data_IF_826654976231
#
_entry.id   IF_826654976231
#
_cell.length_a   1.000
_cell.length_b   1.000
_cell.length_c   1.000
_cell.angle_alpha   90.00
_cell.angle_beta   90.00
_cell.angle_gamma   90.00
#
_symmetry.space_group_name_H-M   'P 1'
#
loop_
_entity.id
_entity.type
_entity.pdbx_description
1 polymer ?
#
# COMPACT_ATOMS: atom_id res chain seq x y z
N UNK A 1 0.59 -26.19 -3.25
CA UNK A 1 0.62 -25.33 -2.28
C UNK A 1 1.48 -24.19 -2.73
N UNK A 2 1.20 -22.84 -2.83
CA UNK A 2 2.35 -22.54 -2.68
C UNK A 2 2.68 -21.63 -1.47
N UNK A 3 4.16 -22.05 -2.09
CA UNK A 3 5.19 -22.00 -0.39
C UNK A 3 5.24 -20.36 -0.33
N UNK A 4 4.42 -19.88 0.33
CA UNK A 4 4.94 -18.53 0.88
C UNK A 4 5.92 -18.31 2.00
N UNK A 5 6.59 -17.14 1.61
CA UNK A 5 7.95 -16.48 2.80
C UNK A 5 7.12 -16.24 3.83
N UNK A 6 7.47 -17.31 5.01
CA UNK A 6 7.07 -16.61 6.59
C UNK A 6 7.75 -15.32 6.69
N UNK A 7 8.02 -14.65 7.48
CA UNK A 7 8.35 -13.83 8.22
C UNK A 7 7.65 -13.39 9.41
N UNK A 8 9.19 -14.34 10.78
CA UNK A 8 8.39 -14.54 11.84
C UNK A 8 9.25 -13.25 12.87
N UNK A 9 10.40 -12.32 12.38
CA UNK A 9 11.20 -11.29 12.99
C UNK A 9 10.19 -10.02 12.71
N UNK A 10 10.19 -9.14 13.99
CA UNK A 10 10.03 -7.92 13.81
C UNK A 10 11.79 -6.95 13.78
N UNK A 11 12.47 -7.76 13.20
CA UNK A 11 13.80 -7.44 12.78
C UNK A 11 14.06 -7.64 11.84
N UNK A 12 13.17 -8.57 10.77
CA UNK A 12 13.69 -8.63 9.54
C UNK A 12 13.54 -7.25 8.96
N UNK A 13 14.90 -7.43 7.68
CA UNK A 13 15.00 -5.80 6.88
C UNK A 13 13.88 -5.25 6.38
N UNK A 14 12.46 -6.41 6.15
CA UNK A 14 11.83 -5.69 5.24
C UNK A 14 10.72 -5.14 6.11
N UNK A 15 10.37 -5.71 7.20
CA UNK A 15 10.05 -5.46 8.24
C UNK A 15 10.11 -3.57 9.08
N UNK A 16 11.70 -3.47 8.86
CA UNK A 16 11.82 -2.23 8.99
C UNK A 16 11.90 -1.17 7.85
N UNK A 17 12.25 -1.69 7.09
CA UNK A 17 11.70 -0.83 5.41
C UNK A 17 10.26 -0.49 5.62
N UNK A 18 9.68 -1.25 6.02
CA UNK A 18 7.81 -0.95 5.58
C UNK A 18 7.77 0.32 6.51
N UNK A 19 8.19 0.22 8.08
CA UNK A 19 8.29 1.00 8.85
C UNK A 19 8.33 2.15 8.77
N UNK A 20 9.67 2.24 8.44
CA UNK A 20 10.53 3.38 7.77
C UNK A 20 9.64 4.01 6.53
N UNK A 21 9.04 3.52 5.22
CA UNK A 21 8.41 3.55 4.47
C UNK A 21 7.02 4.51 5.26
N UNK A 22 6.39 3.58 6.21
CA UNK A 22 5.07 4.28 6.76
C UNK A 22 5.05 5.57 7.46
N UNK A 23 6.46 5.64 8.21
CA UNK A 23 6.44 7.05 8.86
C UNK A 23 7.44 8.40 8.49
N UNK A 24 8.28 8.30 7.74
CA UNK A 24 9.53 8.84 7.09
C UNK A 24 8.55 9.44 5.87
N UNK A 25 8.77 10.51 5.68
CA UNK A 25 8.03 10.87 4.54
C UNK A 25 9.01 11.18 3.45
N UNK A 26 10.49 11.51 3.76
CA UNK A 26 11.97 12.07 3.04
C UNK A 26 12.55 10.46 2.27
N UNK A 27 11.94 9.20 3.45
CA UNK A 27 11.86 7.98 2.81
C UNK A 27 11.73 7.88 1.67
N UNK A 28 10.12 7.50 1.70
CA UNK A 28 9.10 7.43 0.58
C UNK A 28 9.29 8.17 -0.53
N UNK A 29 9.70 9.42 -0.43
CA UNK A 29 10.15 10.17 -1.74
C UNK A 29 11.04 9.84 -2.10
N UNK A 30 11.99 9.16 -1.69
CA UNK A 30 13.66 8.94 -1.74
C UNK A 30 13.40 7.84 -2.73
N UNK A 31 12.73 6.68 -1.93
CA UNK A 31 12.62 5.38 -2.58
C UNK A 31 11.60 5.64 -3.55
N UNK A 32 10.53 6.66 -4.18
CA UNK A 32 9.84 6.41 -5.42
C UNK A 32 8.48 5.07 -4.43
N UNK A 33 8.02 5.17 -3.60
CA UNK A 33 7.54 4.23 -3.10
C UNK A 33 6.21 4.82 -2.04
N UNK A 34 5.26 3.78 -1.78
CA UNK A 34 4.33 4.08 -0.52
C UNK A 34 3.94 2.79 0.13
N UNK A 35 3.08 3.10 0.86
CA UNK A 35 2.58 1.60 1.93
C UNK A 35 0.84 1.99 1.83
N UNK A 36 0.57 1.10 1.46
CA UNK A 36 -1.16 1.11 1.63
C UNK A 36 -1.73 -0.04 2.56
N UNK A 37 -2.54 -0.01 2.92
CA UNK A 37 -3.30 -0.65 3.61
C UNK A 37 -5.17 -1.10 3.23
N UNK A 38 -4.82 -2.69 3.70
CA UNK A 38 -5.85 -3.33 3.12
C UNK A 38 -6.14 -3.56 1.85
N UNK A 39 -7.64 -4.10 1.48
CA UNK A 39 -7.69 -4.85 0.57
C UNK A 39 -8.08 -4.17 -1.02
N UNK A 40 -9.16 -3.26 -1.09
CA UNK A 40 -9.28 -1.95 -1.66
C UNK A 40 -8.51 -1.79 -2.45
N UNK A 41 -7.46 -1.29 -1.97
CA UNK A 41 -6.42 -0.60 -2.17
C UNK A 41 -5.04 -1.20 -3.10
N UNK A 42 -5.04 -2.48 -2.22
CA UNK A 42 -4.54 -3.31 -2.90
C UNK A 42 -4.77 -3.91 -4.32
N UNK A 43 -6.08 -3.63 -4.25
CA UNK A 43 -6.78 -4.04 -5.85
C UNK A 43 -6.64 -3.24 -6.95
N UNK A 44 -6.33 -2.08 -6.27
CA UNK A 44 -6.48 -0.98 -7.14
C UNK A 44 -5.06 -1.22 -7.62
N UNK A 45 -4.23 -1.34 -6.71
CA UNK A 45 -2.71 -1.16 -6.94
C UNK A 45 -2.35 -2.19 -7.95
N UNK A 46 -2.74 -3.36 -7.97
CA UNK A 46 -2.36 -4.61 -8.86
C UNK A 46 -3.11 -4.55 -10.47
N UNK A 47 -4.54 -3.51 -10.18
CA UNK A 47 -4.89 -3.25 -11.75
C UNK A 47 -3.83 -2.60 -12.63
N UNK A 48 -3.15 -1.30 -11.89
CA UNK A 48 -2.04 -0.66 -12.56
C UNK A 48 -0.81 -0.69 -12.22
N UNK A 49 -0.64 -2.52 -11.75
CA UNK A 49 0.94 -3.35 -12.13
C UNK A 49 2.30 -2.36 -10.78
N UNK A 50 1.34 -1.88 -9.62
CA UNK A 50 1.87 -1.24 -8.88
C UNK A 50 2.63 -1.78 -7.97
N UNK A 51 2.49 -2.94 -7.75
CA UNK A 51 2.70 -3.99 -6.10
C UNK A 51 4.27 -4.10 -6.28
N UNK A 52 4.97 -4.22 -5.40
CA UNK A 52 6.11 -4.90 -5.14
C UNK A 52 6.43 -5.69 -3.79
N UNK A 53 5.81 -5.66 -2.95
CA UNK A 53 5.46 -6.60 -1.71
C UNK A 53 4.16 -6.61 -1.18
N UNK A 54 3.84 -7.73 -0.60
CA UNK A 54 2.48 -7.85 0.11
C UNK A 54 3.11 -8.36 1.10
N UNK A 55 2.34 -8.22 3.05
CA UNK A 55 2.19 -8.46 3.69
C UNK A 55 0.83 -9.15 4.49
N UNK A 56 0.26 -9.88 4.70
CA UNK A 56 -0.40 -10.94 5.16
C UNK A 56 -0.75 -11.00 6.45
N UNK A 57 -1.67 -11.28 6.65
CA UNK A 57 -2.04 -11.93 7.95
C UNK A 57 -2.44 -13.35 8.04
N UNK A 58 -1.48 -14.34 8.58
CA UNK A 58 -1.26 -15.97 8.41
C UNK A 58 -2.80 -16.16 8.86
N UNK A 59 -3.65 -15.60 9.53
CA UNK A 59 -4.67 -16.27 9.71
C UNK A 59 -5.99 -15.62 8.89
N UNK A 60 -5.82 -14.82 7.67
CA UNK A 60 -6.36 -14.22 6.96
C UNK A 60 -5.88 -14.47 5.79
N UNK A 61 -5.32 -15.77 5.00
CA UNK A 61 -4.55 -16.44 3.90
C UNK A 61 -6.18 -17.01 3.09
N UNK A 62 -7.00 -17.55 4.20
CA UNK A 62 -8.10 -18.08 2.99
C UNK A 62 -9.52 -17.07 2.86
N UNK A 63 -9.26 -16.52 3.76
CA UNK A 63 -9.90 -14.91 3.30
C UNK A 63 -9.86 -14.30 2.46
N UNK A 64 -8.14 -14.06 1.82
CA UNK A 64 -7.56 -12.96 0.64
C UNK A 64 -7.52 -14.23 -0.34
N UNK A 65 -7.65 -15.56 -0.44
CA UNK A 65 -7.95 -16.16 -1.44
C UNK A 65 -7.61 -15.85 -2.68
N UNK A 66 -8.16 -15.23 -2.82
CA UNK A 66 -8.61 -14.93 -4.79
C UNK A 66 -7.87 -13.83 -4.87
N UNK A 67 -7.50 -12.67 -3.97
CA UNK A 67 -7.00 -11.75 -4.31
C UNK A 67 -5.09 -12.35 -4.31
N UNK A 68 -4.69 -13.02 -3.37
CA UNK A 68 -3.57 -13.84 -3.66
C UNK A 68 -3.12 -14.31 -4.58
N UNK A 69 -4.12 -15.25 -5.91
CA UNK A 69 -4.22 -15.43 -7.21
C UNK A 69 -4.13 -14.26 -7.68
N UNK A 70 -4.72 -13.54 -7.22
CA UNK A 70 -4.43 -12.27 -8.96
C UNK A 70 -3.40 -11.59 -8.82
N UNK A 71 -2.44 -11.79 -7.80
CA UNK A 71 -1.42 -11.34 -7.93
C UNK A 71 -0.01 -12.15 -8.88
N UNK A 72 0.38 -11.54 -10.22
CA UNK A 72 1.72 -11.81 -10.74
C UNK A 72 2.84 -12.64 -10.20
N UNK A 73 3.32 -12.11 -8.98
CA UNK A 73 4.40 -12.43 -8.41
C UNK A 73 4.25 -13.17 -7.06
N UNK A 74 3.85 -14.51 -7.08
CA UNK A 74 4.07 -15.13 -5.66
C UNK A 74 5.31 -14.64 -4.79
N UNK A 75 5.92 -13.96 -4.87
CA UNK A 75 7.18 -14.24 -4.42
C UNK A 75 7.45 -12.50 -3.54
N UNK A 76 6.35 -12.04 -4.13
CA UNK A 76 6.36 -10.57 -3.24
C UNK A 76 5.26 -10.65 -2.44
N UNK A 77 4.53 -11.98 -1.95
CA UNK A 77 3.64 -12.13 -0.47
C UNK A 77 4.47 -13.01 0.33
N UNK A 78 4.48 -12.10 1.31
CA UNK A 78 4.93 -12.54 2.72
C UNK A 78 3.88 -12.99 3.73
N UNK A 79 3.49 -14.04 4.55
CA UNK A 79 2.93 -14.24 5.47
C UNK A 79 3.46 -13.84 6.86
N UNK A 80 2.51 -13.22 8.01
CA UNK A 80 3.31 -12.70 8.94
C UNK A 80 1.99 -12.51 10.00
N UNK A 81 2.91 -13.01 11.33
CA UNK A 81 1.91 -12.83 12.74
C UNK A 81 1.81 -12.15 12.70
N UNK A 82 0.45 -11.62 13.72
CA UNK A 82 -0.06 -10.97 14.45
C UNK A 82 0.37 -9.54 15.08
N UNK A 83 1.55 -10.05 15.17
CA UNK A 83 3.03 -9.20 15.88
C UNK A 83 3.42 -8.30 15.07
N UNK A 84 3.76 -8.30 13.86
CA UNK A 84 4.53 -8.16 13.14
C UNK A 84 3.46 -7.14 12.20
N UNK A 85 1.69 -7.65 12.01
CA UNK A 85 1.35 -7.13 11.10
C UNK A 85 0.82 -5.70 11.98
N UNK A 86 0.83 -5.72 13.66
CA UNK A 86 0.69 -4.42 14.66
C UNK A 86 1.97 -3.48 14.05
N UNK A 87 2.93 -4.21 13.91
CA UNK A 87 3.92 -3.05 14.10
C UNK A 87 4.17 -2.42 12.26
N UNK A 88 3.49 -3.48 11.64
CA UNK A 88 3.34 -2.53 10.20
C UNK A 88 2.22 -1.45 10.34
N UNK A 89 1.13 -1.86 11.30
CA UNK A 89 0.19 -1.09 11.27
C UNK A 89 0.31 0.69 11.55
N UNK A 90 -0.14 1.61 10.72
CA UNK A 90 -0.41 2.81 11.32
C UNK A 90 -2.03 3.28 11.73
N UNK A 91 -2.92 2.79 11.52
CA UNK A 91 -3.82 3.05 11.29
C UNK A 91 -4.59 2.56 12.98
N UNK A 92 -5.75 3.25 12.68
CA UNK A 92 -6.57 2.85 14.30
C UNK A 92 -6.86 1.60 14.70
N UNK A 93 -7.96 0.73 13.30
CA UNK A 93 -8.00 -0.33 12.86
C UNK A 93 -6.87 -0.93 12.44
N UNK A 94 -6.53 -2.35 12.74
CA UNK A 94 -5.80 -3.53 12.29
C UNK A 94 -6.17 -3.64 10.86
N UNK A 95 -5.09 -3.34 10.34
CA UNK A 95 -5.44 -3.97 8.65
C UNK A 95 -4.70 -5.38 9.09
N UNK A 96 -5.27 -6.26 7.77
CA UNK A 96 -4.63 -7.68 7.75
C UNK A 96 -3.68 -7.54 6.49
N UNK A 97 -4.24 -6.73 5.60
CA UNK A 97 -3.16 -6.45 4.49
C UNK A 97 -2.05 -5.17 4.56
N UNK A 98 -1.08 -5.59 4.42
CA UNK A 98 -0.11 -4.18 4.20
C UNK A 98 0.83 -4.27 2.84
N UNK A 99 0.95 -3.60 1.93
CA UNK A 99 1.57 -3.84 0.75
C UNK A 99 2.69 -2.31 0.21
N UNK A 100 3.67 -2.45 -0.42
CA UNK A 100 4.54 -1.53 -0.66
C UNK A 100 3.74 -1.21 -2.02
N UNK A 101 3.78 -0.14 -2.50
CA UNK A 101 3.43 -0.02 -4.27
C UNK A 101 4.81 1.02 -4.14
N UNK A 102 4.95 1.27 -5.88
CA UNK A 102 5.70 1.93 -6.71
C UNK A 102 4.95 3.10 -6.74
N UNK A 103 5.58 4.44 -6.83
CA UNK A 103 5.26 5.57 -7.56
C UNK A 103 5.91 5.82 -9.06
N UNK A 104 4.87 6.00 -9.69
CA UNK A 104 5.05 6.77 -11.02
C UNK A 104 5.51 8.02 -11.24
N UNK A 105 6.65 8.35 -11.39
CA UNK A 105 7.69 9.70 -11.81
C UNK A 105 6.97 10.15 -12.86
N UNK A 106 5.67 9.79 -13.43
CA UNK A 106 5.23 10.86 -15.11
C UNK A 106 4.23 11.08 -14.55
N UNK A 107 4.35 12.63 -14.14
CA UNK A 107 2.74 13.49 -14.54
C UNK A 107 3.24 13.93 -15.36
N UNK A 108 1.65 13.63 -16.17
CA UNK A 108 1.95 14.28 -17.53
C UNK A 108 1.03 16.41 -17.13
N UNK A 109 1.76 16.53 -18.04
CA UNK A 109 1.21 18.04 -18.15
C UNK A 109 -0.01 18.31 -17.89
N UNK A 110 -1.34 18.79 -16.96
CA UNK A 110 -2.40 18.80 -16.94
C UNK A 110 -2.81 19.51 -18.08
N UNK A 111 -3.42 19.07 -18.63
CA UNK A 111 -5.06 19.80 -20.01
C UNK A 111 -5.85 20.41 -19.26
N UNK A 112 -5.38 22.04 -19.48
CA UNK A 112 -6.33 23.20 -18.68
C UNK A 112 -7.42 23.21 -19.31
N UNK A 113 -8.03 22.50 -20.99
CA UNK A 113 -9.11 22.55 -21.49
C UNK A 113 -10.29 21.81 -21.36
N UNK A 114 -10.07 20.79 -20.27
CA UNK A 114 -10.88 19.88 -19.43
C UNK A 114 -11.39 20.46 -17.94
N UNK A 115 -12.25 20.02 -17.24
CA UNK A 115 -13.57 20.02 -16.01
C UNK A 115 -11.97 19.89 -15.24
N UNK A 116 -11.59 20.72 -14.55
CA UNK A 116 -10.12 21.05 -13.60
C UNK A 116 -10.20 21.71 -12.45
N UNK A 117 -9.71 20.78 -11.31
CA UNK A 117 -9.77 20.82 -9.76
C UNK A 117 -8.54 21.62 -9.43
N UNK A 118 -8.49 22.86 -8.63
CA UNK A 118 -7.25 23.82 -8.80
C UNK A 118 -7.26 23.57 -6.97
N UNK A 119 -5.88 23.14 -6.56
CA UNK A 119 -6.06 22.88 -4.96
C UNK A 119 -5.23 24.51 -4.44
N UNK A 120 -5.63 24.90 -3.83
CA UNK A 120 -4.63 26.09 -2.95
C UNK A 120 -4.92 25.53 -1.70
N UNK A 121 -3.95 25.59 -0.74
CA UNK A 121 -3.57 25.64 0.95
C UNK A 121 -4.59 24.27 1.37
N UNK A 122 -4.51 23.30 0.78
CA UNK A 122 -4.96 22.35 1.67
C UNK A 122 -4.45 21.92 2.77
N UNK A 123 -5.27 21.97 4.05
CA UNK A 123 -4.83 21.58 5.09
C UNK A 123 -3.92 20.30 5.69
N UNK A 124 -5.34 19.49 6.13
CA UNK A 124 -5.56 17.90 6.01
C UNK A 124 -5.21 17.26 5.08
N UNK A 125 -4.71 16.35 5.09
CA UNK A 125 -4.46 15.20 4.04
C UNK A 125 -5.65 14.30 3.72
N UNK A 126 -7.11 14.26 5.00
CA UNK A 126 -8.11 13.77 5.03
C UNK A 126 -9.00 14.36 3.74
N UNK A 127 -8.77 16.24 3.96
CA UNK A 127 -9.64 16.85 3.23
C UNK A 127 -9.45 16.71 1.72
N UNK A 128 -7.76 16.45 1.58
CA UNK A 128 -7.42 16.31 0.09
C UNK A 128 -8.12 14.85 -0.40
N UNK A 129 -8.00 13.59 0.53
CA UNK A 129 -8.44 12.45 -0.10
C UNK A 129 -10.06 12.21 -0.45
N UNK A 130 -11.02 13.45 0.13
CA UNK A 130 -11.97 13.60 0.11
C UNK A 130 -12.39 14.26 -1.22
N UNK A 131 -12.02 15.41 -1.37
CA UNK A 131 -12.21 16.01 -2.87
C UNK A 131 -11.75 15.17 -4.03
N UNK A 132 -10.49 14.55 -3.98
CA UNK A 132 -9.95 13.81 -4.97
C UNK A 132 -11.09 12.32 -5.03
N UNK A 133 -11.38 11.89 -4.58
CA UNK A 133 -12.99 10.91 -4.08
C UNK A 133 -13.67 11.36 -5.06
N UNK A 134 -14.31 12.70 -4.73
CA UNK A 134 -15.77 13.77 -5.24
C UNK A 134 -14.74 13.94 -6.70
N UNK A 135 -13.84 14.28 -7.10
CA UNK A 135 -13.54 14.45 -8.32
C UNK A 135 -13.58 12.93 -9.47
N UNK A 136 -13.49 11.84 -8.51
CA UNK A 136 -13.42 10.37 -9.38
C UNK A 136 -14.70 10.07 -9.87
N UNK A 137 -15.44 10.53 -8.84
CA UNK A 137 -17.10 9.86 -8.76
C UNK A 137 -18.11 10.27 -10.13
#
# INVERSE_FOLDING_TARGET
MLAFNHIGSKDNPLVKRIVRLANESKFRHSEAQAVIYGEHLLQEAIKYGLVEQVLILEDAVTKYQDLINSLTNPQAIKLVPIEIMRKLNILDSLSEIVAVIKIKSTLAEPSLTQDSLVLENIQDPGNLGTILRAAYA
#
